data_IF_467430092851
#
_entry.id   IF_467430092851
#
_cell.length_a   1.000
_cell.length_b   1.000
_cell.length_c   1.000
_cell.angle_alpha   90.00
_cell.angle_beta   90.00
_cell.angle_gamma   90.00
#
_symmetry.space_group_name_H-M   'P 1'
#
loop_
_entity.id
_entity.type
_entity.pdbx_description
1 polymer ?
#
# COMPACT_ATOMS: atom_id res chain seq x y z
N UNK A 1 0.09 -17.79 30.35
CA UNK A 1 -0.32 -17.93 29.33
C UNK A 1 -0.11 -16.44 28.43
N UNK A 2 1.44 -16.40 28.03
CA UNK A 2 0.94 -15.08 26.97
C UNK A 2 0.63 -15.33 25.25
N UNK A 3 -0.18 -15.89 25.07
CA UNK A 3 -1.08 -16.11 23.84
C UNK A 3 -0.34 -14.72 22.59
N UNK A 4 0.95 -14.33 22.42
CA UNK A 4 1.04 -13.43 21.25
C UNK A 4 0.33 -13.62 20.27
N UNK A 5 -0.53 -12.91 19.64
CA UNK A 5 -1.57 -12.52 18.49
C UNK A 5 -0.61 -12.43 17.53
N UNK A 6 -0.56 -13.50 16.09
CA UNK A 6 0.31 -13.65 15.56
C UNK A 6 -0.19 -12.64 14.45
N UNK A 7 0.52 -11.64 14.18
CA UNK A 7 0.61 -10.31 13.44
C UNK A 7 0.37 -10.90 11.66
N UNK A 8 -0.34 -10.04 11.24
CA UNK A 8 -0.27 -9.74 9.72
C UNK A 8 0.83 -10.59 8.80
N UNK A 9 2.36 -9.88 9.00
CA UNK A 9 3.32 -10.36 8.66
C UNK A 9 3.34 -11.90 8.69
N UNK A 10 3.60 -12.18 9.91
CA UNK A 10 3.34 -13.42 10.65
C UNK A 10 2.60 -14.69 9.80
N UNK A 11 1.42 -14.38 9.63
CA UNK A 11 0.09 -14.84 8.86
C UNK A 11 0.27 -15.33 7.13
N UNK A 12 0.56 -14.01 6.91
CA UNK A 12 0.14 -13.83 5.28
C UNK A 12 1.71 -14.67 4.43
N UNK A 13 2.70 -13.98 5.17
CA UNK A 13 4.10 -14.73 4.97
C UNK A 13 4.79 -16.15 5.52
N UNK A 14 4.62 -16.02 6.91
CA UNK A 14 5.16 -17.71 7.27
C UNK A 14 4.28 -18.50 7.40
N UNK A 15 2.93 -18.27 7.67
CA UNK A 15 2.36 -19.97 8.10
C UNK A 15 1.49 -19.95 6.95
N UNK A 16 1.25 -18.92 6.11
CA UNK A 16 0.19 -19.56 4.75
C UNK A 16 0.65 -18.84 3.71
N UNK A 17 2.20 -18.75 4.19
CA UNK A 17 2.35 -18.04 2.42
C UNK A 17 2.69 -18.48 1.35
N UNK A 18 3.64 -20.26 2.16
CA UNK A 18 3.30 -21.59 0.81
C UNK A 18 1.82 -21.70 -0.02
N UNK A 19 0.92 -21.42 0.67
CA UNK A 19 -0.54 -22.01 0.23
C UNK A 19 -0.86 -20.60 -0.90
N UNK A 20 -0.57 -19.70 0.07
CA UNK A 20 -0.90 -18.04 -0.64
C UNK A 20 -0.52 -18.26 -2.06
N UNK A 21 0.90 -18.15 -2.04
CA UNK A 21 1.47 -18.14 -3.37
C UNK A 21 1.77 -19.32 -4.36
N UNK A 22 1.63 -20.61 -3.77
CA UNK A 22 1.45 -21.76 -4.50
C UNK A 22 3.35 -21.88 -4.95
N UNK A 23 3.69 -21.91 -3.76
CA UNK A 23 5.15 -22.17 -3.71
C UNK A 23 5.71 -22.87 -2.84
N UNK A 24 6.93 -23.18 -2.60
CA UNK A 24 7.57 -23.61 -1.83
C UNK A 24 7.78 -22.86 -0.51
N UNK A 25 7.83 -23.00 0.71
CA UNK A 25 8.20 -22.28 2.04
C UNK A 25 9.86 -21.71 2.09
N UNK A 26 10.69 -22.89 1.39
CA UNK A 26 12.19 -22.23 1.11
C UNK A 26 11.78 -20.99 0.20
N UNK A 27 11.38 -20.31 -0.49
CA UNK A 27 11.33 -19.10 -1.36
C UNK A 27 10.67 -18.08 -0.54
N UNK A 28 10.08 -17.99 0.17
CA UNK A 28 9.82 -17.33 1.28
C UNK A 28 10.53 -17.08 2.24
N UNK A 29 11.48 -18.27 3.29
CA UNK A 29 11.98 -17.88 3.76
C UNK A 29 12.92 -16.69 4.17
N UNK A 30 13.79 -15.99 3.24
CA UNK A 30 14.95 -15.40 3.36
C UNK A 30 14.20 -13.84 2.79
N UNK A 31 14.83 -12.78 2.41
CA UNK A 31 14.64 -11.56 1.60
C UNK A 31 15.14 -12.12 0.50
N UNK A 32 16.61 -12.42 0.01
CA UNK A 32 17.25 -12.57 -0.89
C UNK A 32 16.61 -14.07 -1.56
N UNK A 33 15.79 -14.93 -1.09
CA UNK A 33 15.15 -15.85 -1.89
C UNK A 33 13.89 -15.24 -2.38
N UNK A 34 13.38 -14.40 -2.19
CA UNK A 34 11.67 -13.43 -2.25
C UNK A 34 12.24 -12.89 -3.81
N UNK A 35 13.39 -12.19 -4.00
CA UNK A 35 14.24 -11.60 -5.33
C UNK A 35 13.68 -12.01 -6.79
N UNK A 36 13.32 -13.80 -6.32
CA UNK A 36 12.77 -14.05 -7.41
C UNK A 36 11.13 -13.79 -7.85
N UNK A 37 10.76 -13.07 -7.09
CA UNK A 37 9.33 -12.75 -7.69
C UNK A 37 9.29 -11.03 -7.71
N UNK A 38 9.91 -10.88 -8.06
CA UNK A 38 10.41 -9.12 -8.38
C UNK A 38 9.59 -8.85 -9.80
N UNK A 39 9.21 -9.60 -10.49
CA UNK A 39 8.02 -9.38 -11.63
C UNK A 39 6.72 -9.53 -11.40
N UNK A 40 6.35 -10.30 -10.16
CA UNK A 40 5.33 -10.88 -9.93
C UNK A 40 4.72 -9.62 -8.91
N UNK A 41 5.72 -8.61 -8.48
CA UNK A 41 5.32 -7.58 -7.98
C UNK A 41 5.34 -6.41 -8.59
N UNK A 42 5.64 -6.23 -9.79
CA UNK A 42 5.68 -5.10 -10.57
C UNK A 42 6.59 -4.54 -11.19
N UNK A 43 8.13 -5.11 -11.28
CA UNK A 43 9.36 -4.88 -11.67
C UNK A 43 9.48 -5.52 -13.33
N UNK A 44 9.99 -3.71 -13.46
CA UNK A 44 10.01 -3.82 -14.96
C UNK A 44 11.27 -3.02 -15.73
N UNK A 45 11.30 -3.31 -17.07
CA UNK A 45 12.04 -2.30 -17.58
C UNK A 45 11.46 -1.42 -18.26
N UNK A 46 12.05 -0.05 -18.30
CA UNK A 46 11.32 1.17 -19.59
C UNK A 46 12.28 1.77 -20.17
N UNK A 47 12.27 2.33 -21.32
CA UNK A 47 13.23 3.39 -21.76
C UNK A 47 12.74 4.88 -21.50
N UNK A 48 13.62 5.83 -20.67
CA UNK A 48 13.36 6.79 -20.60
C UNK A 48 13.19 7.90 -22.05
N UNK A 49 12.65 9.33 -21.69
CA UNK A 49 12.93 9.68 -22.84
C UNK A 49 14.10 10.11 -24.13
N UNK A 50 15.63 9.63 -23.17
CA UNK A 50 16.69 9.59 -23.77
C UNK A 50 17.45 8.56 -24.03
N UNK A 51 16.39 7.62 -24.28
CA UNK A 51 16.39 5.94 -24.36
C UNK A 51 17.10 5.32 -23.46
N UNK A 52 17.69 5.40 -23.03
CA UNK A 52 18.47 4.85 -21.46
C UNK A 52 17.44 3.68 -20.76
N UNK A 53 17.75 2.67 -20.46
CA UNK A 53 16.94 1.57 -19.65
C UNK A 53 17.26 1.73 -18.57
N UNK A 54 15.83 1.98 -17.61
CA UNK A 54 15.23 2.50 -16.46
C UNK A 54 14.79 1.20 -15.72
N UNK A 55 14.57 0.58 -14.41
CA UNK A 55 13.99 0.05 -13.49
C UNK A 55 13.17 0.14 -12.67
N UNK A 56 11.96 0.54 -12.87
CA UNK A 56 11.05 0.55 -11.45
C UNK A 56 10.03 -0.79 -10.83
N UNK A 57 9.37 -0.51 -9.72
CA UNK A 57 8.08 -1.74 -9.65
C UNK A 57 7.27 -0.80 -9.74
N UNK A 58 6.47 -1.46 -10.48
CA UNK A 58 4.71 -0.50 -11.65
C UNK A 58 3.86 -0.07 -10.02
N UNK A 59 2.85 0.28 -9.73
CA UNK A 59 2.34 0.67 -9.34
C UNK A 59 1.31 -0.43 -9.81
N UNK A 60 0.91 -0.65 -10.97
CA UNK A 60 -0.38 -0.95 -11.59
C UNK A 60 -0.48 -2.25 -12.69
N UNK A 61 1.00 -2.18 -12.83
CA UNK A 61 1.34 -3.47 -13.58
C UNK A 61 2.15 -4.65 -13.27
N UNK A 62 1.39 -5.66 -12.15
CA UNK A 62 1.65 -6.12 -10.99
C UNK A 62 0.58 -7.32 -11.87
N UNK A 63 1.47 -8.42 -11.69
CA UNK A 63 0.95 -9.90 -11.55
C UNK A 63 -0.44 -11.04 -10.53
N UNK A 64 0.45 -9.98 -9.20
CA UNK A 64 -0.59 -10.70 -7.60
C UNK A 64 -1.42 -9.56 -7.76
N UNK A 65 -1.95 -8.59 -8.49
CA UNK A 65 -3.35 -7.83 -8.34
C UNK A 65 -4.21 -8.43 -9.42
N UNK A 66 -3.78 -8.61 -10.25
CA UNK A 66 -4.67 -9.28 -11.62
C UNK A 66 -5.09 -10.59 -12.08
N UNK A 67 -6.09 -10.91 -12.11
CA UNK A 67 -6.61 -12.35 -12.35
C UNK A 67 -6.06 -12.49 -13.94
N UNK A 68 -5.46 -13.64 -14.36
CA UNK A 68 -4.83 -13.77 -15.55
C UNK A 68 -4.15 -13.04 -16.63
N UNK A 69 -3.00 -12.74 -15.69
CA UNK A 69 -2.18 -11.49 -15.71
C UNK A 69 -1.37 -11.86 -17.14
N UNK A 70 -1.89 -11.01 -18.23
CA UNK A 70 -1.21 -11.11 -19.97
C UNK A 70 -0.02 -9.93 -19.76
N UNK A 71 0.55 -9.49 -18.30
CA UNK A 71 1.36 -8.20 -18.66
C UNK A 71 1.47 -7.13 -18.33
N UNK A 72 0.03 -6.35 -18.61
CA UNK A 72 -0.58 -5.11 -18.82
C UNK A 72 -1.80 -4.62 -17.71
N UNK A 73 -1.81 -3.31 -17.53
CA UNK A 73 -3.21 -3.62 -16.44
C UNK A 73 -4.46 -3.71 -17.17
N UNK A 74 -5.36 -4.61 -16.44
CA UNK A 74 -6.75 -4.80 -16.85
C UNK A 74 -7.21 -4.28 -15.76
N UNK A 75 -8.38 -3.11 -15.83
CA UNK A 75 -9.20 -2.90 -14.86
C UNK A 75 -10.56 -3.63 -14.37
N UNK A 76 -10.34 -4.70 -15.60
CA UNK A 76 -11.43 -5.94 -15.60
C UNK A 76 -11.32 -7.12 -14.38
N UNK A 77 -10.04 -7.27 -14.53
CA UNK A 77 -8.89 -8.25 -13.45
C UNK A 77 -8.09 -7.59 -12.34
N UNK A 78 -7.70 -6.65 -12.56
CA UNK A 78 -7.34 -5.82 -11.17
C UNK A 78 -8.11 -6.20 -9.75
N UNK A 79 -7.28 -6.42 -8.99
CA UNK A 79 -7.54 -6.71 -7.52
C UNK A 79 -8.75 -8.24 -7.56
N UNK A 80 -9.23 -9.24 -8.70
CA UNK A 80 -9.57 -10.09 -9.14
C UNK A 80 -8.61 -11.83 -8.78
N UNK A 81 -7.34 -10.93 -8.80
CA UNK A 81 -5.90 -12.38 -8.54
C UNK A 81 -6.72 -13.32 -7.17
N UNK A 82 -6.98 -14.79 -7.46
CA UNK A 82 -7.14 -15.57 -5.93
C UNK A 82 -6.29 -15.57 -5.05
N UNK A 83 -4.97 -15.23 -5.34
CA UNK A 83 -3.69 -14.45 -4.13
C UNK A 83 -4.33 -13.64 -3.40
N UNK A 84 -5.48 -12.46 -3.51
CA UNK A 84 -5.60 -11.53 -2.64
C UNK A 84 -6.83 -12.34 -1.64
N UNK A 85 -7.79 -12.80 -2.40
CA UNK A 85 -8.91 -13.45 -1.34
C UNK A 85 -8.43 -14.37 -0.63
N UNK A 86 -7.08 -15.07 -0.64
CA UNK A 86 -6.16 -16.11 0.14
C UNK A 86 -5.73 -14.95 1.17
N UNK A 87 -5.09 -14.07 0.69
CA UNK A 87 -4.31 -13.00 1.44
C UNK A 87 -4.99 -12.31 2.64
N UNK A 88 -6.48 -12.47 2.23
CA UNK A 88 -7.47 -11.36 3.42
C UNK A 88 -7.88 -12.58 4.05
N UNK A 89 -8.31 -14.09 3.73
CA UNK A 89 -8.52 -15.23 4.45
C UNK A 89 -7.72 -15.57 5.44
N UNK A 90 -6.08 -15.55 5.01
CA UNK A 90 -5.15 -15.54 6.11
C UNK A 90 -5.37 -14.21 7.47
N UNK A 91 -5.48 -13.32 6.99
CA UNK A 91 -5.11 -11.94 7.87
C UNK A 91 -6.78 -12.12 9.04
N UNK A 92 -7.76 -12.06 8.52
CA UNK A 92 -9.14 -12.35 8.85
C UNK A 92 -9.63 -13.63 9.58
N UNK A 93 -9.25 -14.69 9.18
CA UNK A 93 -9.94 -16.25 9.15
C UNK A 93 -8.92 -16.84 9.43
N UNK A 94 -6.96 -16.66 9.40
CA UNK A 94 -5.90 -17.43 9.62
C UNK A 94 -5.98 -18.84 8.55
N UNK A 95 -4.62 -19.22 8.55
CA UNK A 95 -4.01 -20.54 7.79
C UNK A 95 -5.13 -21.18 7.23
N UNK A 96 -5.76 -22.33 8.53
CA UNK A 96 -6.93 -23.01 8.10
C UNK A 96 -7.87 -22.54 6.99
N UNK A 97 -8.25 -21.10 6.85
CA UNK A 97 -9.33 -20.79 6.21
C UNK A 97 -8.53 -20.39 4.94
N UNK A 98 -7.00 -20.58 4.48
CA UNK A 98 -6.74 -20.70 3.02
C UNK A 98 -6.34 -21.94 2.73
N UNK A 99 -6.29 -23.03 3.57
CA UNK A 99 -6.60 -24.23 3.20
C UNK A 99 -7.88 -24.67 2.74
N UNK A 100 -9.03 -23.99 3.51
CA UNK A 100 -10.28 -24.39 3.50
C UNK A 100 -10.53 -23.73 1.95
N UNK A 101 -10.44 -22.60 1.56
CA UNK A 101 -10.73 -21.78 0.27
C UNK A 101 -9.97 -22.37 -1.00
N UNK A 102 -8.92 -22.96 -0.91
CA UNK A 102 -7.95 -24.16 -1.84
C UNK A 102 -9.04 -25.07 -2.07
N UNK A 103 -8.98 -26.21 -0.92
CA UNK A 103 -9.91 -27.52 -1.13
C UNK A 103 -11.50 -27.52 -1.77
N UNK A 104 -11.95 -26.27 -1.22
CA UNK A 104 -13.70 -25.61 -1.64
C UNK A 104 -13.35 -24.66 -2.25
N UNK A 105 -12.73 -23.46 -2.86
CA UNK A 105 -13.14 -22.85 -3.66
C UNK A 105 -13.63 -21.41 -2.25
N UNK A 106 -14.62 -21.71 -0.94
CA UNK A 106 -15.11 -20.56 0.23
C UNK A 106 -13.70 -20.81 1.56
N UNK A 107 -13.70 -19.68 1.87
CA UNK A 107 -12.86 -19.47 3.61
C UNK A 107 -14.04 -20.47 4.36
N UNK A 108 -13.14 -21.51 4.94
CA UNK A 108 -14.30 -22.11 5.84
C UNK A 108 -13.59 -21.15 7.56
N UNK A 109 -15.33 -20.90 8.09
CA UNK A 109 -15.09 -20.64 9.39
C UNK A 109 -14.07 -21.63 10.06
N UNK A 110 -13.31 -21.48 11.14
CA UNK A 110 -12.65 -22.31 12.03
C UNK A 110 -13.27 -22.39 12.99
N UNK A 111 -14.27 -23.85 12.82
CA UNK A 111 -15.30 -24.09 14.25
C UNK A 111 -16.09 -23.27 15.20
N UNK A 112 -17.34 -22.80 14.80
CA UNK A 112 -18.78 -22.12 15.72
C UNK A 112 -18.27 -21.23 16.40
N UNK A 113 -16.93 -20.21 16.20
CA UNK A 113 -16.97 -18.92 16.78
C UNK A 113 -17.03 -18.50 15.91
N UNK A 114 -17.39 -17.02 16.40
CA UNK A 114 -17.68 -16.04 16.02
C UNK A 114 -16.12 -15.16 15.44
N UNK A 115 -16.39 -15.43 14.02
CA UNK A 115 -15.35 -14.62 13.22
C UNK A 115 -14.77 -13.34 13.52
N UNK A 116 -13.60 -12.30 13.48
CA UNK A 116 -13.34 -11.15 13.79
C UNK A 116 -14.50 -10.31 12.84
N UNK A 117 -14.90 -10.97 11.99
CA UNK A 117 -15.69 -10.53 10.91
C UNK A 117 -17.23 -10.60 11.48
N UNK A 118 -17.19 -11.45 11.80
CA UNK A 118 -19.08 -11.50 12.35
C UNK A 118 -19.02 -10.60 13.90
N UNK A 119 -18.06 -10.49 14.60
CA UNK A 119 -17.88 -9.77 16.20
C UNK A 119 -17.85 -8.17 15.52
N UNK A 120 -17.23 -8.22 14.45
CA UNK A 120 -17.07 -6.27 14.33
C UNK A 120 -18.56 -5.83 13.07
N UNK A 121 -19.46 -6.99 12.81
CA UNK A 121 -20.77 -6.67 12.13
C UNK A 121 -20.50 -6.66 10.40
N UNK A 122 -19.27 -7.15 10.38
CA UNK A 122 -18.70 -6.51 8.97
C UNK A 122 -19.55 -7.23 7.46
N UNK A 123 -20.32 -7.05 7.09
CA UNK A 123 -21.48 -7.02 5.98
C UNK A 123 -21.21 -7.26 4.70
N UNK A 124 -19.83 -6.21 4.60
CA UNK A 124 -19.51 -6.07 2.97
C UNK A 124 -17.90 -6.24 2.80
N UNK A 125 -17.22 -6.37 2.22
CA UNK A 125 -15.97 -5.78 1.68
C UNK A 125 -15.61 -4.39 1.95
N UNK A 126 -14.86 -3.91 2.53
CA UNK A 126 -14.51 -2.27 2.25
C UNK A 126 -12.96 -1.84 1.06
N UNK A 127 -13.06 -0.78 0.39
CA UNK A 127 -11.94 -0.54 -0.20
C UNK A 127 -10.88 -0.43 0.17
N UNK A 128 -10.38 -0.28 1.84
CA UNK A 128 -9.30 -0.03 2.52
C UNK A 128 -9.53 -1.83 2.63
N UNK A 129 -9.99 -2.59 2.96
CA UNK A 129 -9.52 -4.55 2.73
C UNK A 129 -9.10 -4.47 1.61
N UNK A 130 -9.48 -4.07 0.42
CA UNK A 130 -9.12 -4.42 -1.22
C UNK A 130 -7.72 -4.21 -1.10
N UNK A 131 -7.35 -2.70 -1.18
CA UNK A 131 -6.20 -2.03 -1.39
C UNK A 131 -5.24 -2.41 -0.03
N UNK A 132 -5.52 -2.60 1.10
CA UNK A 132 -4.72 -3.45 1.85
C UNK A 132 -4.26 -4.87 1.62
N UNK A 133 -5.09 -5.57 1.14
CA UNK A 133 -4.98 -6.90 0.58
C UNK A 133 -3.95 -6.57 -0.38
N UNK A 134 -3.98 -6.01 -1.88
CA UNK A 134 -3.38 -5.72 -2.61
C UNK A 134 -1.57 -5.33 -2.32
N UNK A 135 -1.48 -4.54 -1.26
CA UNK A 135 -0.11 -3.73 -0.58
C UNK A 135 0.27 -5.39 -0.33
N UNK A 136 -0.60 -6.02 0.91
CA UNK A 136 0.15 -6.90 1.85
C UNK A 136 0.51 -7.88 0.79
N UNK A 137 -0.37 -8.32 -0.49
CA UNK A 137 0.26 -9.43 -1.24
C UNK A 137 1.62 -9.32 -1.57
N UNK A 138 1.87 -8.13 -1.97
CA UNK A 138 3.00 -7.33 -3.20
C UNK A 138 4.52 -7.34 -1.82
N UNK A 139 4.13 -6.97 -0.49
CA UNK A 139 4.97 -6.33 0.19
C UNK A 139 5.16 -8.48 0.58
N UNK A 140 4.42 -9.42 0.78
CA UNK A 140 4.45 -10.81 1.46
C UNK A 140 5.94 -11.73 0.76
N UNK A 141 5.83 -11.13 -0.88
CA UNK A 141 6.65 -11.58 -1.25
C UNK A 141 7.72 -10.86 -2.04
N UNK A 142 7.86 -9.58 -1.30
CA UNK A 142 9.18 -8.62 -1.64
C UNK A 142 10.21 -9.05 -1.37
N UNK A 143 11.46 -8.38 -1.37
CA UNK A 143 12.70 -8.63 -0.49
C UNK A 143 12.42 -8.04 0.42
N UNK A 144 11.60 -7.55 1.25
CA UNK A 144 11.65 -6.38 2.29
C UNK A 144 10.92 -7.27 3.60
N UNK A 145 12.11 -6.96 4.57
CA UNK A 145 11.83 -8.01 5.77
C UNK A 145 10.34 -7.68 6.56
N UNK A 146 10.46 -5.88 7.04
CA UNK A 146 9.82 -5.26 7.37
C UNK A 146 8.48 -4.73 6.60
N UNK A 147 7.26 -4.45 6.70
CA UNK A 147 5.81 -3.81 6.28
C UNK A 147 6.23 -2.39 7.06
N UNK A 148 6.81 -1.60 6.17
CA UNK A 148 6.70 -0.31 6.57
C UNK A 148 6.60 0.62 5.43
N UNK A 149 6.23 2.35 5.72
CA UNK A 149 6.07 3.26 4.68
C UNK A 149 7.04 3.13 3.40
N UNK A 150 8.16 3.18 3.34
CA UNK A 150 8.98 2.52 2.12
C UNK A 150 9.81 1.61 2.37
N UNK A 151 9.70 0.61 1.66
CA UNK A 151 10.03 -1.18 1.45
C UNK A 151 12.34 -0.27 1.32
N UNK A 152 12.73 -1.26 2.42
CA UNK A 152 14.00 -0.52 2.50
C UNK A 152 14.69 -1.21 1.17
N UNK A 153 14.49 -2.86 0.71
CA UNK A 153 15.22 -3.38 0.13
C UNK A 153 14.63 -3.02 -1.66
N UNK A 154 13.28 -2.99 -1.37
CA UNK A 154 12.56 -2.49 -2.83
C UNK A 154 12.37 -1.10 -3.39
N UNK A 155 12.41 -0.19 -2.60
CA UNK A 155 12.41 1.11 -2.49
C UNK A 155 10.71 1.53 -2.64
N UNK A 156 10.13 0.54 -2.71
CA UNK A 156 8.95 0.53 -3.17
C UNK A 156 7.84 1.33 -1.75
N UNK A 157 7.54 2.50 -2.22
CA UNK A 157 6.17 3.41 -1.36
C UNK A 157 4.96 2.36 -1.26
N UNK A 158 5.16 1.40 -0.08
CA UNK A 158 3.87 0.81 0.31
C UNK A 158 2.42 1.78 1.13
N UNK A 159 2.90 2.91 1.22
CA UNK A 159 1.92 3.54 1.59
C UNK A 159 0.73 4.65 0.37
N UNK A 160 2.25 4.97 -0.59
CA UNK A 160 1.64 5.65 -1.60
C UNK A 160 0.99 4.51 -2.99
N UNK A 161 1.13 3.65 -2.47
CA UNK A 161 0.55 2.08 -3.70
C UNK A 161 -0.52 1.83 -2.71
N UNK A 162 -0.64 2.03 -1.61
CA UNK A 162 -2.45 2.00 -0.45
C UNK A 162 -3.20 2.62 -0.96
N UNK A 163 -2.50 4.49 -1.10
CA UNK A 163 -3.50 5.55 -1.16
C UNK A 163 -3.90 5.18 -2.79
N UNK A 164 -3.36 4.74 -3.27
CA UNK A 164 -3.09 4.73 -4.97
C UNK A 164 -4.53 3.83 -5.16
N UNK A 165 -4.53 2.85 -4.52
CA UNK A 165 -5.14 1.57 -4.96
C UNK A 165 -6.39 2.31 -4.11
N UNK A 166 -6.64 2.78 -2.97
CA UNK A 166 -7.89 3.22 -1.95
C UNK A 166 -8.79 3.99 -2.75
N UNK A 167 -7.79 5.69 -3.58
CA UNK A 167 -7.99 6.24 -4.53
C UNK A 167 -8.75 5.66 -5.32
N UNK A 168 -8.67 4.95 -6.28
CA UNK A 168 -8.86 4.20 -7.48
C UNK A 168 -10.04 3.31 -7.14
N UNK A 169 -10.59 2.75 -6.16
CA UNK A 169 -11.50 2.21 -5.33
C UNK A 169 -12.70 3.38 -4.72
N UNK A 170 -12.12 3.90 -4.60
CA UNK A 170 -13.54 5.56 -4.22
C UNK A 170 -13.52 5.82 -5.20
N UNK A 171 -12.97 6.86 -6.13
CA UNK A 171 -13.25 7.28 -7.05
C UNK A 171 -14.07 6.20 -8.13
N UNK A 172 -13.41 4.68 -8.38
CA UNK A 172 -14.25 3.94 -9.32
C UNK A 172 -16.22 4.00 -8.45
N UNK A 173 -16.33 3.66 -7.19
CA UNK A 173 -17.37 3.66 -6.71
C UNK A 173 -18.21 4.83 -6.80
N UNK A 174 -17.41 5.85 -6.46
CA UNK A 174 -17.85 7.29 -6.86
C UNK A 174 -18.69 7.67 -8.11
N UNK A 175 -18.21 7.32 -9.03
CA UNK A 175 -18.32 7.53 -10.39
C UNK A 175 -19.08 6.11 -10.85
N UNK A 176 -19.70 5.50 -9.99
CA UNK A 176 -20.77 4.14 -11.07
C UNK A 176 -19.64 3.47 -11.72
N UNK A 177 -18.42 2.94 -11.41
CA UNK A 177 -17.68 2.38 -12.50
C UNK A 177 -17.82 1.05 -12.41
N UNK A 178 -18.60 -0.25 -13.41
CA UNK A 178 -18.74 -1.33 -13.76
C UNK A 178 -17.51 -2.56 -13.30
N UNK A 179 -16.56 -1.51 -13.47
CA UNK A 179 -15.65 -2.61 -13.61
C UNK A 179 -15.58 -2.96 -11.72
N UNK A 180 -15.23 -1.48 -11.65
CA UNK A 180 -14.89 -1.40 -9.73
C UNK A 180 -16.28 -2.19 -9.39
N UNK A 181 -17.20 -1.75 -9.37
CA UNK A 181 -18.58 -2.71 -8.88
C UNK A 181 -18.14 -3.91 -8.86
N UNK A 182 -17.84 -4.54 -10.25
CA UNK A 182 -17.61 -5.89 -10.08
C UNK A 182 -16.77 -6.29 -9.17
N UNK A 183 -15.67 -6.23 -8.70
CA UNK A 183 -14.88 -6.18 -7.74
C UNK A 183 -15.51 -6.49 -6.50
N UNK A 184 -15.79 -5.25 -5.70
CA UNK A 184 -16.84 -5.19 -4.92
C UNK A 184 -17.74 -6.74 -4.65
N UNK A 185 -18.29 -7.14 -5.76
CA UNK A 185 -19.37 -8.38 -6.45
C UNK A 185 -18.82 -9.26 -5.75
N UNK A 186 -17.68 -9.98 -6.52
CA UNK A 186 -16.49 -10.86 -6.62
C UNK A 186 -16.15 -11.26 -5.02
N UNK A 187 -15.72 -10.10 -4.45
CA UNK A 187 -15.32 -10.02 -3.39
C UNK A 187 -16.19 -10.49 -1.87
N UNK A 188 -17.63 -9.90 -2.19
CA UNK A 188 -18.76 -10.06 -1.24
C UNK A 188 -19.36 -11.54 -1.59
N UNK A 189 -19.22 -11.71 -2.69
CA UNK A 189 -19.81 -13.75 -2.85
C UNK A 189 -18.62 -14.24 -2.30
N UNK A 190 -17.62 -14.09 -2.07
CA UNK A 190 -16.61 -14.86 -1.50
C UNK A 190 -16.77 -14.98 -0.13
N UNK A 191 -17.02 -14.01 -0.02
CA UNK A 191 -16.94 -13.51 2.02
C UNK A 191 -17.97 -13.05 2.80
N UNK A 192 -19.02 -13.12 1.90
CA UNK A 192 -20.35 -12.59 2.62
C UNK A 192 -21.46 -13.23 1.64
N UNK A 193 -21.79 -14.41 1.37
CA UNK A 193 -22.13 -15.14 0.61
C UNK A 193 -23.88 -14.62 1.43
N UNK A 194 -24.90 -14.53 0.23
CA UNK A 194 -26.62 -14.44 0.93
C UNK A 194 -26.28 -12.96 1.78
N UNK A 195 -26.03 -11.86 1.49
CA UNK A 195 -25.96 -10.78 2.50
C UNK A 195 -26.52 -9.57 1.27
N UNK A 196 -26.61 -9.93 -0.21
CA UNK A 196 -27.20 -9.48 -0.74
C UNK A 196 -28.95 -8.63 -0.57
N UNK A 197 -29.34 -7.74 -0.56
CA UNK A 197 -30.10 -7.01 0.13
C UNK A 197 -30.58 -7.26 1.94
N UNK A 198 -29.84 -7.42 2.78
CA UNK A 198 -29.89 -7.01 3.97
C UNK A 198 -29.84 -5.50 4.74
N UNK A 199 -30.42 -5.01 4.19
CA UNK A 199 -30.75 -3.27 4.56
C UNK A 199 -31.49 -3.64 6.04
N UNK A 200 -31.24 -4.53 6.74
CA UNK A 200 -31.53 -4.18 7.98
C UNK A 200 -30.75 -3.20 9.00
N UNK A 201 -30.48 -2.24 8.35
CA UNK A 201 -30.48 -1.21 9.58
C UNK A 201 -31.48 -1.24 10.82
N UNK A 202 -31.09 -2.22 11.83
CA UNK A 202 -31.92 -2.23 12.98
C UNK A 202 -31.50 -1.00 13.42
N UNK A 203 -32.35 -0.02 14.09
CA UNK A 203 -32.15 1.19 15.07
C UNK A 203 -31.01 2.02 14.88
N UNK A 204 -31.28 2.68 13.87
CA UNK A 204 -31.14 4.23 13.81
C UNK A 204 -30.86 4.21 15.70
N UNK A 205 -29.72 4.67 15.93
CA UNK A 205 -29.18 4.82 17.10
C UNK A 205 -29.66 6.91 17.32
N UNK A 206 -30.62 6.99 18.36
CA UNK A 206 -30.34 8.63 18.08
C UNK A 206 -28.91 9.04 18.98
N UNK A 207 -28.44 8.68 19.65
CA UNK A 207 -26.73 9.17 19.47
C UNK A 207 -25.77 9.18 18.49
N UNK A 208 -25.97 7.93 17.36
CA UNK A 208 -25.51 7.89 16.59
C UNK A 208 -25.65 9.19 15.33
N UNK A 209 -26.84 9.47 15.14
CA UNK A 209 -27.43 10.74 14.52
C UNK A 209 -26.82 12.15 15.04
N UNK A 210 -26.80 12.04 16.64
CA UNK A 210 -26.59 13.27 17.10
C UNK A 210 -24.98 13.48 16.78
N UNK A 211 -24.16 11.98 16.90
CA UNK A 211 -22.82 11.96 16.98
C UNK A 211 -22.53 13.01 15.36
N UNK A 212 -23.34 12.56 14.07
CA UNK A 212 -23.05 12.87 12.61
C UNK A 212 -23.28 14.11 12.43
N UNK A 213 -24.22 14.85 13.02
CA UNK A 213 -24.96 16.47 12.83
C UNK A 213 -24.13 17.04 13.49
N UNK A 214 -23.24 16.74 14.98
CA UNK A 214 -22.42 17.41 15.58
C UNK A 214 -21.02 17.19 15.10
N UNK A 215 -20.89 16.69 13.81
CA UNK A 215 -19.41 16.67 13.14
C UNK A 215 -19.78 17.07 12.00
N UNK A 216 -21.21 17.39 11.12
CA UNK A 216 -21.39 18.81 10.30
C UNK A 216 -21.57 19.77 10.62
N UNK A 217 -21.89 19.78 11.60
CA UNK A 217 -21.67 21.27 12.41
C UNK A 217 -20.46 21.46 12.88
N UNK A 218 -19.43 20.70 12.58
CA UNK A 218 -18.00 21.20 13.28
C UNK A 218 -17.07 21.61 12.19
N UNK A 219 -16.76 23.15 12.31
CA UNK A 219 -16.50 24.00 11.80
C UNK A 219 -15.01 23.41 10.84
N UNK A 220 -14.57 23.53 9.59
CA UNK A 220 -13.58 23.11 8.59
C UNK A 220 -12.45 24.08 9.73
N UNK A 221 -11.42 23.41 10.18
CA UNK A 221 -10.37 24.17 10.09
C UNK A 221 -9.64 24.97 8.99
N UNK A 222 -10.05 25.93 8.61
CA UNK A 222 -9.59 26.78 7.37
C UNK A 222 -8.06 27.42 7.44
N UNK A 223 -7.48 27.05 6.46
CA UNK A 223 -6.04 26.70 5.86
C UNK A 223 -6.48 28.50 5.30
N UNK A 224 -5.34 29.04 6.84
CA UNK A 224 -5.29 30.89 7.10
C UNK A 224 -4.79 31.13 5.80
N UNK A 225 -5.06 31.35 4.16
CA UNK A 225 -4.31 32.39 3.78
C UNK A 225 -4.33 33.25 3.87
N UNK A 226 -3.50 33.98 4.55
CA UNK A 226 -2.25 35.28 5.19
C UNK A 226 -2.05 36.16 4.61
N UNK A 227 -2.78 35.96 2.99
CA UNK A 227 -1.82 36.87 1.99
C UNK A 227 -2.51 38.48 2.30
N UNK A 228 -2.11 39.29 1.93
CA UNK A 228 -2.40 40.77 1.93
C UNK A 228 -1.19 41.75 1.66
N UNK A 229 -1.26 42.32 1.11
CA UNK A 229 0.30 43.09 0.22
C UNK A 229 0.45 44.94 1.05
N UNK A 230 1.23 45.28 1.09
CA UNK A 230 1.38 46.78 1.01
C UNK A 230 0.60 47.70 2.18
N UNK A 231 1.09 48.88 2.38
CA UNK A 231 2.28 50.23 2.07
C UNK A 231 1.70 51.32 2.91
N UNK A 232 3.19 51.99 3.50
CA UNK A 232 4.17 52.59 2.81
C UNK A 232 5.23 53.21 4.00
N UNK A 233 5.82 53.69 3.58
CA UNK A 233 6.79 55.01 3.72
C UNK A 233 7.51 54.94 5.84
N UNK A 234 8.13 55.73 6.47
CA UNK A 234 9.02 56.79 5.69
C UNK A 234 10.32 57.11 6.02
N UNK A 235 11.61 57.59 5.33
CA UNK A 235 12.51 58.29 5.98
C UNK A 235 13.45 57.65 6.94
N UNK A 236 15.01 57.87 6.57
CA UNK A 236 16.11 57.48 7.76
C UNK A 236 17.34 57.47 6.90
N UNK A 237 18.01 58.91 6.81
CA UNK A 237 19.76 58.76 6.19
C UNK A 237 20.87 58.39 7.30
N UNK A 238 21.47 57.81 6.92
CA UNK A 238 23.06 58.67 6.50
C UNK A 238 24.24 57.83 5.91
N UNK A 239 25.06 58.06 5.95
CA UNK A 239 26.22 57.91 5.05
C UNK A 239 27.92 57.18 5.65
N UNK A 240 28.60 56.86 5.21
CA UNK A 240 30.08 56.60 5.29
C UNK A 240 30.52 54.82 4.44
N UNK A 241 31.11 55.55 3.69
CA UNK A 241 32.48 55.97 3.09
C UNK A 241 33.31 54.64 3.34
N UNK A 242 34.34 54.83 2.41
CA UNK A 242 35.56 53.51 2.59
C UNK A 242 35.56 52.55 1.40
N UNK A 243 36.34 52.58 0.13
CA UNK A 243 37.67 52.49 -0.13
C UNK A 243 37.68 51.03 -0.40
N UNK A 244 38.26 50.66 -1.21
CA UNK A 244 39.52 49.68 -1.63
C UNK A 244 40.08 49.10 -1.49
N UNK A 245 40.57 47.55 -1.69
CA UNK A 245 40.83 47.85 -3.16
C UNK A 245 42.01 46.56 -3.72
N UNK A 246 41.73 46.05 -4.73
CA UNK A 246 42.63 44.95 -5.68
C UNK A 246 42.57 43.86 -5.17
N UNK A 247 43.13 42.91 -6.71
CA UNK A 247 43.82 41.90 -6.79
C UNK A 247 44.28 40.24 -5.82
N UNK A 248 44.01 39.57 -6.50
CA UNK A 248 44.51 38.77 -7.77
C UNK A 248 44.54 37.17 -7.82
N UNK A 249 44.88 36.71 -8.90
CA UNK A 249 45.47 35.36 -9.25
C UNK A 249 45.37 34.26 -8.47
N UNK A 250 45.62 32.37 -8.26
CA UNK A 250 45.25 32.04 -9.68
C UNK A 250 45.86 30.78 -9.43
N UNK A 251 45.76 29.32 -9.46
CA UNK A 251 46.35 27.97 -9.64
C UNK A 251 46.77 27.67 -8.84
N UNK A 252 46.81 26.55 -8.20
CA UNK A 252 47.23 25.14 -8.86
C UNK A 252 48.63 24.43 -8.71
N UNK A 253 48.30 23.15 -8.44
CA UNK A 253 49.53 21.76 -8.14
C UNK A 253 49.82 22.46 -6.80
N UNK A 254 50.84 21.09 -5.69
CA UNK A 254 51.02 19.76 -6.89
C UNK A 254 50.96 19.04 -5.65
N UNK A 255 50.92 17.94 -5.28
CA UNK A 255 51.84 16.75 -5.83
C UNK A 255 52.76 16.21 -4.90
N UNK A 256 52.86 14.98 -4.48
CA UNK A 256 53.76 13.96 -3.76
C UNK A 256 52.79 13.57 -2.35
N UNK A 257 53.54 12.47 -1.95
CA UNK A 257 54.93 11.37 -2.70
C UNK A 257 54.77 9.97 -1.50
N UNK A 258 55.70 9.20 -1.94
CA UNK A 258 55.91 7.87 -0.98
C UNK A 258 55.30 6.92 -0.55
N UNK A 259 55.28 5.74 -0.45
CA UNK A 259 56.17 4.51 -0.48
C UNK A 259 56.76 4.03 0.54
N UNK A 260 56.72 2.59 0.95
CA UNK A 260 56.83 2.26 2.12
C UNK A 260 55.86 1.11 2.46
N UNK A 261 55.55 0.61 2.81
CA UNK A 261 56.29 -1.04 2.52
C UNK A 261 57.29 -1.17 3.72
N UNK A 262 56.94 -2.69 4.77
CA UNK A 262 57.47 -3.47 5.57
C UNK A 262 56.49 -4.03 6.07
N UNK A 263 56.18 -5.70 5.91
CA UNK A 263 55.95 -6.91 6.52
C UNK A 263 54.50 -6.72 7.05
#
# INVERSE_FOLDING_TARGET
MTTQRSNTSTRVRTQAGSDIYETQSANLSSSETRKQFRERIGWRTYKDKKGAVRERYSVWAVEVLHKDYEGELDIHNVFLNPILFRVFAAIIRGKSAVAAMIANGTPASARRNETVSDLWGCTEITPGAIAMCGVVARWAISADDCLQEKGKQTGIDWRADFETYLKYLLDGLNNDKTSVKNIFREWNAVFFPGQDGRDEHSDDDSETRNALDMLADDEEEGEGEGENENENENEGENEGEGEREDETTLTRHDSGGGSGHED
#
